data_IF_956964527667
#
_entry.id   IF_956964527667
#
_cell.length_a   1.000
_cell.length_b   1.000
_cell.length_c   1.000
_cell.angle_alpha   90.00
_cell.angle_beta   90.00
_cell.angle_gamma   90.00
#
_symmetry.space_group_name_H-M   'P 1'
#
loop_
_entity.id
_entity.type
_entity.pdbx_description
1 polymer ?
#
# COMPACT_ATOMS: atom_id res chain seq x y z
N UNK A 1 -19.38 10.11 14.63
CA UNK A 1 -17.24 10.35 14.22
C UNK A 1 -17.28 9.52 15.47
N UNK A 2 -15.90 8.84 14.75
CA UNK A 2 -15.27 7.63 15.76
C UNK A 2 -13.98 8.35 16.23
N UNK A 3 -14.04 8.10 17.49
CA UNK A 3 -12.63 9.04 18.56
C UNK A 3 -11.88 8.29 18.48
N UNK A 4 -10.79 8.02 18.17
CA UNK A 4 -9.85 6.95 18.93
C UNK A 4 -9.41 6.85 20.40
N UNK A 5 -9.68 6.10 21.30
CA UNK A 5 -9.17 5.87 22.16
C UNK A 5 -7.64 5.76 22.43
N UNK A 6 -6.92 6.61 22.95
CA UNK A 6 -5.26 6.41 23.37
C UNK A 6 -5.48 5.43 24.54
N UNK A 7 -4.10 5.09 24.40
CA UNK A 7 -3.49 4.36 25.36
C UNK A 7 -2.75 5.05 26.00
N UNK A 8 -2.14 5.17 27.37
CA UNK A 8 -1.48 5.75 27.91
C UNK A 8 -1.08 4.09 29.13
N UNK A 9 0.33 3.89 28.76
CA UNK A 9 0.64 3.01 29.54
C UNK A 9 1.48 3.53 30.52
N UNK A 10 2.18 2.32 31.41
CA UNK A 10 2.98 2.77 32.10
C UNK A 10 4.60 2.80 32.35
N UNK A 11 5.27 3.38 32.02
CA UNK A 11 6.33 2.94 31.85
C UNK A 11 7.27 1.60 31.68
N UNK A 12 6.88 0.61 32.41
CA UNK A 12 7.43 -1.05 32.29
C UNK A 12 6.50 -1.36 31.54
N UNK A 13 4.87 -1.32 30.99
CA UNK A 13 4.12 -2.00 30.57
C UNK A 13 4.70 -1.24 28.87
N UNK A 14 5.02 -0.33 28.62
CA UNK A 14 5.08 0.65 27.16
C UNK A 14 6.83 -0.20 26.77
N UNK A 15 7.59 -0.44 28.11
CA UNK A 15 8.71 -0.99 27.30
C UNK A 15 8.42 -2.56 27.22
N UNK A 16 7.70 -3.59 27.66
CA UNK A 16 7.02 -4.58 27.14
C UNK A 16 6.32 -4.67 25.87
N UNK A 17 5.51 -3.43 25.33
CA UNK A 17 5.06 -3.60 24.77
C UNK A 17 5.94 -2.94 23.50
N UNK A 18 6.81 -2.62 23.10
CA UNK A 18 7.81 -2.01 22.51
C UNK A 18 8.81 -3.11 21.94
N UNK A 19 9.35 -3.66 22.76
CA UNK A 19 9.76 -5.03 23.02
C UNK A 19 9.14 -6.24 21.87
N UNK A 20 7.58 -5.97 22.45
CA UNK A 20 6.82 -7.29 22.04
C UNK A 20 6.48 -6.61 20.10
N UNK A 21 6.24 -5.12 19.83
CA UNK A 21 6.49 -4.93 18.27
C UNK A 21 7.67 -4.82 17.91
N UNK A 22 9.11 -4.99 18.43
CA UNK A 22 9.70 -5.20 18.05
C UNK A 22 10.23 -6.51 17.14
N UNK A 23 10.01 -7.19 18.30
CA UNK A 23 10.49 -8.60 17.94
C UNK A 23 9.37 -8.89 16.63
N UNK A 24 7.99 -9.17 16.93
CA UNK A 24 7.48 -9.11 16.15
C UNK A 24 7.49 -8.73 14.07
N UNK A 25 7.71 -7.72 14.67
CA UNK A 25 7.97 -6.64 13.14
C UNK A 25 9.31 -7.00 12.72
N UNK A 26 10.82 -7.34 13.09
CA UNK A 26 11.66 -7.99 12.98
C UNK A 26 11.57 -9.30 12.33
N UNK A 27 10.79 -10.49 13.09
CA UNK A 27 10.57 -12.30 12.98
C UNK A 27 9.71 -11.47 11.21
N UNK A 28 8.57 -10.39 10.86
CA UNK A 28 7.85 -10.37 9.89
C UNK A 28 8.72 -10.22 8.68
N UNK A 29 9.59 -9.08 8.53
CA UNK A 29 10.59 -8.55 8.02
C UNK A 29 11.20 -9.70 7.25
N UNK A 30 12.49 -10.15 8.35
CA UNK A 30 12.89 -11.57 7.83
C UNK A 30 12.33 -12.22 7.10
N UNK A 31 11.05 -13.06 7.85
CA UNK A 31 9.89 -14.13 7.24
C UNK A 31 10.14 -13.65 5.67
N UNK A 32 9.79 -12.24 5.42
CA UNK A 32 9.68 -11.98 4.20
C UNK A 32 10.79 -11.25 3.32
N UNK A 33 11.59 -11.66 3.84
CA UNK A 33 12.83 -10.90 2.59
C UNK A 33 13.03 -11.32 1.82
N UNK A 34 13.39 -12.95 1.48
CA UNK A 34 13.22 -13.47 0.10
C UNK A 34 12.54 -12.62 -1.03
N UNK A 35 11.09 -12.51 -0.35
CA UNK A 35 10.17 -11.88 -0.90
C UNK A 35 10.05 -10.55 -1.58
N UNK A 36 10.25 -9.86 -0.59
CA UNK A 36 10.65 -7.99 -1.17
C UNK A 36 11.84 -8.09 -1.51
N UNK A 37 13.36 -8.62 -1.10
CA UNK A 37 14.04 -8.33 -1.80
C UNK A 37 14.80 -9.05 -2.88
N UNK A 38 14.19 -10.30 -3.05
CA UNK A 38 14.66 -11.25 -4.63
C UNK A 38 13.81 -11.51 -5.32
N UNK A 39 12.72 -11.72 -4.98
CA UNK A 39 11.29 -12.00 -5.58
C UNK A 39 10.41 -10.74 -6.92
N UNK A 40 10.35 -9.98 -5.38
CA UNK A 40 9.80 -8.98 -6.11
C UNK A 40 10.54 -7.53 -7.22
N UNK A 41 11.86 -7.52 -6.69
CA UNK A 41 12.51 -6.95 -7.94
C UNK A 41 12.67 -7.65 -9.25
N UNK A 42 12.70 -9.51 -9.10
CA UNK A 42 12.99 -9.81 -10.29
C UNK A 42 11.31 -10.04 -10.91
N UNK A 43 10.40 -9.68 -10.56
CA UNK A 43 9.02 -9.58 -11.19
C UNK A 43 9.06 -8.33 -11.98
N UNK A 44 9.33 -7.39 -11.06
CA UNK A 44 9.45 -6.30 -12.31
C UNK A 44 10.13 -6.19 -12.97
N UNK A 45 11.52 -6.36 -13.17
CA UNK A 45 12.70 -6.66 -14.26
C UNK A 45 11.70 -7.18 -15.80
N UNK A 46 11.28 -8.79 -15.12
CA UNK A 46 10.43 -8.94 -16.27
C UNK A 46 9.04 -8.14 -16.65
N UNK A 47 8.27 -7.74 -15.49
CA UNK A 47 7.50 -7.05 -16.19
C UNK A 47 7.75 -6.17 -17.17
N UNK A 48 8.48 -4.88 -16.52
CA UNK A 48 9.45 -4.25 -17.73
C UNK A 48 10.27 -4.76 -19.15
N UNK A 49 9.96 -5.91 -19.06
CA UNK A 49 10.60 -6.94 -19.97
C UNK A 49 12.14 -5.99 -20.64
N UNK A 50 12.97 -6.06 -19.24
CA UNK A 50 14.26 -5.45 -19.05
C UNK A 50 15.38 -6.77 -19.35
N UNK A 51 16.52 -6.40 -20.37
CA UNK A 51 17.76 -7.53 -20.51
C UNK A 51 18.08 -7.73 -18.74
N UNK A 52 18.91 -8.53 -18.78
CA UNK A 52 19.31 -8.83 -17.59
C UNK A 52 20.94 -8.14 -17.22
N UNK A 53 21.44 -7.96 -18.82
CA UNK A 53 22.70 -6.95 -19.22
C UNK A 53 22.56 -5.83 -20.04
N UNK A 54 22.82 -4.89 -19.83
CA UNK A 54 22.41 -3.58 -20.80
C UNK A 54 23.03 -4.53 -22.13
N UNK A 55 23.92 -4.56 -22.71
CA UNK A 55 24.82 -4.98 -23.52
C UNK A 55 25.05 -6.22 -23.46
N UNK A 56 24.45 -7.28 -24.48
CA UNK A 56 25.22 -8.80 -24.21
C UNK A 56 26.33 -9.10 -24.77
N UNK A 57 27.28 -9.84 -24.71
CA UNK A 57 28.84 -10.29 -25.58
C UNK A 57 28.61 -11.27 -25.97
N UNK A 58 27.76 -12.30 -25.68
CA UNK A 58 27.58 -13.63 -25.86
C UNK A 58 26.15 -13.64 -26.61
N UNK A 59 26.71 -14.93 -27.83
CA UNK A 59 27.99 -15.78 -28.35
C UNK A 59 28.98 -14.47 -29.03
N UNK A 60 28.56 -13.26 -29.62
CA UNK A 60 29.35 -12.34 -30.00
C UNK A 60 29.43 -10.78 -29.43
N UNK A 61 30.20 -9.86 -29.28
CA UNK A 61 30.12 -8.63 -29.16
C UNK A 61 29.00 -7.86 -29.51
N UNK A 62 28.24 -7.10 -28.69
CA UNK A 62 27.08 -6.64 -29.08
C UNK A 62 25.94 -7.83 -29.53
N UNK A 63 25.99 -8.88 -29.21
CA UNK A 63 24.80 -9.74 -29.33
C UNK A 63 23.41 -9.50 -29.01
N UNK A 64 22.13 -9.63 -29.60
CA UNK A 64 20.98 -9.60 -29.52
C UNK A 64 20.15 -9.81 -27.92
N UNK A 65 19.48 -9.03 -27.51
CA UNK A 65 19.57 -8.62 -26.18
C UNK A 65 17.90 -8.30 -26.05
N UNK A 66 17.47 -8.95 -27.18
CA UNK A 66 15.53 -8.32 -26.89
C UNK A 66 15.09 -9.35 -25.98
N UNK A 67 14.11 -9.04 -25.25
CA UNK A 67 13.01 -9.21 -24.20
C UNK A 67 11.38 -9.07 -24.59
N UNK A 68 11.11 -10.20 -25.00
CA UNK A 68 9.59 -10.12 -25.13
C UNK A 68 8.88 -9.61 -24.27
N UNK A 69 7.65 -9.03 -24.31
CA UNK A 69 7.04 -8.35 -22.47
C UNK A 69 5.64 -9.45 -22.71
N UNK A 70 5.52 -10.40 -22.52
CA UNK A 70 4.44 -11.65 -22.68
C UNK A 70 4.22 -11.54 -21.29
N UNK A 71 4.97 -11.80 -20.33
CA UNK A 71 4.30 -11.13 -19.21
C UNK A 71 3.70 -9.64 -18.90
N UNK A 72 3.89 -9.07 -19.11
CA UNK A 72 3.31 -7.21 -19.23
C UNK A 72 2.29 -7.26 -20.14
N UNK A 73 2.23 -8.35 -21.17
CA UNK A 73 0.98 -7.93 -21.91
C UNK A 73 -0.79 -8.57 -22.01
N UNK A 74 0.57 -10.11 -20.98
CA UNK A 74 -1.05 -10.75 -20.74
C UNK A 74 -1.60 -10.44 -19.06
N UNK A 75 -0.43 -9.49 -18.22
CA UNK A 75 -0.78 -8.69 -17.23
C UNK A 75 -1.82 -7.81 -17.28
N UNK A 76 -1.33 -6.36 -18.45
CA UNK A 76 -2.27 -5.84 -18.23
C UNK A 76 -3.47 -6.36 -19.11
N UNK A 77 -3.31 -6.88 -20.09
CA UNK A 77 -4.82 -7.41 -20.55
C UNK A 77 -5.99 -7.90 -19.50
N UNK A 78 -5.60 -8.94 -18.16
CA UNK A 78 -5.98 -9.38 -17.67
C UNK A 78 -6.81 -8.18 -16.50
N UNK A 79 -6.03 -7.35 -16.16
CA UNK A 79 -6.24 -6.28 -15.33
C UNK A 79 -7.35 -5.64 -15.98
N UNK A 80 -6.93 -5.08 -16.76
CA UNK A 80 -8.11 -4.16 -18.08
C UNK A 80 -9.40 -4.77 -17.97
N UNK A 81 -9.54 -6.29 -18.46
CA UNK A 81 -10.37 -6.98 -18.65
C UNK A 81 -11.46 -7.35 -16.76
N UNK A 82 -10.66 -7.37 -15.80
CA UNK A 82 -11.16 -7.37 -14.35
C UNK A 82 -11.37 -5.70 -14.03
N UNK A 83 -11.04 -4.78 -13.95
CA UNK A 83 -11.43 -3.72 -13.92
C UNK A 83 -12.27 -3.49 -14.93
N UNK A 84 -12.75 -3.26 -16.30
CA UNK A 84 -13.97 -3.74 -17.31
C UNK A 84 -15.16 -4.27 -16.87
N UNK A 85 -14.94 -5.41 -15.81
CA UNK A 85 -15.98 -6.04 -15.24
C UNK A 85 -16.45 -6.00 -13.89
N UNK A 86 -15.44 -5.21 -13.22
CA UNK A 86 -16.25 -4.72 -12.13
C UNK A 86 -16.72 -3.35 -12.11
N UNK A 87 -16.01 -2.47 -12.90
CA UNK A 87 -16.60 -1.54 -13.10
C UNK A 87 -17.60 -0.93 -13.78
N UNK A 88 -17.60 -1.64 -15.12
CA UNK A 88 -18.47 -1.57 -16.13
C UNK A 88 -20.13 -1.79 -15.72
N UNK A 89 -20.22 -2.88 -14.52
CA UNK A 89 -22.27 -3.40 -14.24
C UNK A 89 -22.29 -1.95 -13.39
N UNK A 90 -23.83 -1.62 -13.41
CA UNK A 90 -24.64 -0.67 -12.81
C UNK A 90 -25.79 -0.81 -12.43
N UNK A 91 -25.96 -0.45 -11.25
CA UNK A 91 -25.31 -0.69 -10.06
C UNK A 91 -24.66 -1.03 -9.66
N UNK A 92 -23.19 -0.47 -9.23
CA UNK A 92 -21.84 -1.67 -8.51
C UNK A 92 -22.13 -2.30 -7.34
N UNK A 93 -23.28 -1.71 -6.94
CA UNK A 93 -23.51 -3.10 -5.72
C UNK A 93 -25.09 -3.45 -6.22
N UNK A 94 -25.45 -4.53 -6.15
CA UNK A 94 -27.02 -4.72 -6.11
C UNK A 94 -27.55 -5.21 -4.85
N UNK A 95 -28.54 -4.62 -4.06
CA UNK A 95 -29.34 -4.86 -3.11
C UNK A 95 -30.37 -5.38 -3.22
N UNK A 96 -31.00 -6.14 -2.43
CA UNK A 96 -31.63 -6.87 -2.09
C UNK A 96 -33.06 -6.17 -1.35
N UNK A 97 -33.98 -6.32 -1.45
CA UNK A 97 -35.09 -6.21 -0.36
C UNK A 97 -35.53 -7.20 1.00
N UNK A 98 -35.38 -6.78 1.49
CA UNK A 98 -35.28 -8.17 2.84
C UNK A 98 -36.69 -7.71 3.79
N UNK A 99 -37.66 -8.46 3.10
CA UNK A 99 -39.16 -8.05 3.83
C UNK A 99 -40.23 -7.21 3.02
N UNK A 100 -41.37 -7.30 3.52
CA UNK A 100 -42.63 -6.81 2.98
C UNK A 100 -42.81 -4.75 3.08
N UNK A 101 -42.40 -4.36 2.29
CA UNK A 101 -42.36 -3.13 1.92
C UNK A 101 -42.95 -2.36 0.83
N UNK A 102 -44.06 -2.98 0.25
CA UNK A 102 -44.70 -3.00 -1.09
C UNK A 102 -43.52 -1.96 -1.90
N UNK A 103 -44.59 -0.98 -2.67
CA UNK A 103 -44.14 -0.52 -4.07
C UNK A 103 -43.11 0.12 -3.76
N UNK A 104 -43.14 1.32 -1.95
CA UNK A 104 -42.04 1.89 -2.23
C UNK A 104 -40.70 1.11 -2.05
N UNK A 105 -40.53 0.25 -1.74
CA UNK A 105 -39.49 -0.61 -1.29
C UNK A 105 -38.60 -0.47 -2.51
N UNK A 106 -39.06 -0.85 -3.57
CA UNK A 106 -38.05 -0.51 -4.89
C UNK A 106 -37.75 0.63 -5.27
N UNK A 107 -38.33 2.11 -5.22
CA UNK A 107 -37.85 2.90 -5.23
C UNK A 107 -36.49 3.04 -4.33
N UNK A 108 -36.62 2.84 -2.95
CA UNK A 108 -35.84 2.95 -2.03
C UNK A 108 -34.67 2.12 -2.57
N UNK A 109 -34.73 0.57 -2.65
CA UNK A 109 -33.53 -0.12 -3.36
C UNK A 109 -33.00 0.80 -4.32
N UNK A 110 -33.43 1.48 -5.39
CA UNK A 110 -32.88 2.17 -6.82
C UNK A 110 -31.81 3.46 -5.79
N UNK A 111 -32.54 4.07 -5.13
CA UNK A 111 -32.06 4.94 -4.68
C UNK A 111 -30.76 5.08 -3.44
N UNK A 112 -30.75 3.95 -3.35
CA UNK A 112 -29.65 3.29 -2.21
C UNK A 112 -28.93 3.02 -2.87
N UNK A 113 -28.59 2.16 -4.44
CA UNK A 113 -27.77 1.54 -5.23
C UNK A 113 -27.08 2.89 -6.13
N UNK A 114 -27.54 4.17 -6.07
CA UNK A 114 -27.34 4.79 -7.21
C UNK A 114 -26.27 5.54 -5.83
N UNK A 115 -26.83 5.79 -4.75
CA UNK A 115 -25.95 6.76 -3.80
C UNK A 115 -24.62 5.95 -3.14
N UNK A 116 -24.77 4.64 -3.17
CA UNK A 116 -23.93 3.72 -2.90
C UNK A 116 -22.32 4.20 -3.91
N UNK A 117 -23.02 3.84 -5.27
CA UNK A 117 -22.66 3.50 -6.67
C UNK A 117 -21.39 4.84 -6.78
N UNK A 118 -22.64 6.17 -6.59
CA UNK A 118 -21.79 7.84 -6.84
C UNK A 118 -20.80 7.79 -5.68
N UNK A 119 -21.33 7.18 -4.10
CA UNK A 119 -19.98 7.32 -3.34
C UNK A 119 -19.19 6.52 -3.32
N UNK A 120 -19.06 5.22 -4.30
CA UNK A 120 -17.44 4.38 -4.39
C UNK A 120 -16.94 4.91 -5.47
N UNK A 121 -17.29 6.03 -5.99
CA UNK A 121 -17.09 6.13 -7.55
C UNK A 121 -16.26 8.18 -7.73
N UNK A 122 -17.09 8.82 -6.82
CA UNK A 122 -16.64 10.38 -6.60
C UNK A 122 -15.49 10.31 -6.19
N UNK A 123 -14.49 11.06 -6.39
CA UNK A 123 -13.08 11.44 -5.85
C UNK A 123 -13.02 11.47 -4.69
N UNK A 124 -13.74 12.43 -3.98
CA UNK A 124 -13.90 13.19 -2.75
C UNK A 124 -14.60 12.49 -1.61
N UNK A 125 -14.61 11.31 -2.02
CA UNK A 125 -15.30 10.27 -1.56
C UNK A 125 -14.45 8.80 -1.11
N UNK A 126 -14.87 7.82 -1.45
CA UNK A 126 -14.00 6.50 -1.73
C UNK A 126 -13.33 5.94 -2.52
N UNK A 127 -13.32 6.94 -3.71
CA UNK A 127 -12.28 6.70 -5.29
C UNK A 127 -11.99 5.31 -5.57
N UNK A 128 -12.59 4.54 -5.32
CA UNK A 128 -12.64 3.26 -5.27
C UNK A 128 -12.48 2.86 -7.00
N UNK A 129 -12.37 3.69 -7.83
CA UNK A 129 -11.96 2.90 -8.94
C UNK A 129 -10.76 2.97 -9.35
N UNK A 130 -9.74 4.28 -8.72
CA UNK A 130 -8.28 4.69 -8.31
C UNK A 130 -7.61 3.49 -7.63
N UNK A 131 -7.70 3.35 -6.60
CA UNK A 131 -7.92 2.34 -5.45
C UNK A 131 -7.75 0.68 -6.13
N UNK A 132 -8.65 0.50 -7.01
CA UNK A 132 -9.05 -0.76 -7.27
C UNK A 132 -8.06 -1.03 -8.27
N UNK A 133 -8.02 -0.18 -9.25
CA UNK A 133 -7.25 0.03 -10.30
C UNK A 133 -5.87 -0.12 -10.01
N UNK A 134 -5.17 -0.14 -8.70
CA UNK A 134 -3.91 -0.07 -8.68
C UNK A 134 -3.54 -1.47 -7.67
N UNK A 135 -4.93 -1.66 -7.21
CA UNK A 135 -5.05 -2.83 -6.02
C UNK A 135 -5.08 -4.25 -7.38
N UNK A 136 -5.72 -3.74 -8.48
CA UNK A 136 -5.82 -5.25 -9.32
C UNK A 136 -4.55 -5.54 -10.07
N UNK A 137 -3.76 -4.15 -10.44
CA UNK A 137 -2.47 -4.52 -10.95
C UNK A 137 -1.69 -5.34 -10.03
N UNK A 138 -1.11 -4.87 -8.84
CA UNK A 138 -0.62 -5.74 -7.84
C UNK A 138 -0.67 -7.09 -7.89
N UNK A 139 -2.35 -7.30 -7.56
CA UNK A 139 -3.23 -8.73 -7.81
C UNK A 139 -2.58 -9.64 -8.83
N UNK A 140 -2.17 -9.12 -10.46
CA UNK A 140 -2.98 -9.62 -11.43
C UNK A 140 -1.16 -9.86 -11.29
N UNK A 141 0.08 -8.94 -11.19
CA UNK A 141 1.13 -8.92 -11.20
C UNK A 141 1.82 -10.17 -10.49
N UNK A 142 1.63 -9.94 -8.94
CA UNK A 142 2.56 -9.78 -7.96
C UNK A 142 1.60 -11.47 -7.51
N UNK A 143 0.36 -11.42 -7.06
CA UNK A 143 -0.56 -12.45 -7.07
C UNK A 143 -1.06 -12.19 -5.66
N UNK A 144 -0.83 -10.78 -5.39
CA UNK A 144 -2.02 -10.49 -3.96
C UNK A 144 -1.63 -9.04 -3.89
N UNK A 145 -2.53 -8.58 -3.48
CA UNK A 145 -2.54 -6.92 -3.20
C UNK A 145 -3.53 -7.27 -1.93
N UNK A 146 -3.49 -5.87 -0.76
CA UNK A 146 -4.14 -5.66 0.17
C UNK A 146 -4.47 -4.00 0.07
N UNK A 147 -5.82 -3.76 0.61
CA UNK A 147 -5.95 -2.50 0.61
C UNK A 147 -6.61 -2.19 1.49
N UNK A 148 -6.44 -1.13 2.78
CA UNK A 148 -6.48 -0.85 3.96
C UNK A 148 -7.55 0.51 3.77
N UNK A 149 -8.63 0.58 4.26
CA UNK A 149 -9.83 1.41 4.50
C UNK A 149 -9.84 1.82 5.95
N UNK A 150 -8.41 2.79 6.29
CA UNK A 150 -8.92 3.62 7.58
C UNK A 150 -9.80 4.42 7.25
N UNK A 151 -10.25 5.35 8.81
CA UNK A 151 -10.76 6.48 8.81
C UNK A 151 -9.85 7.71 8.85
N UNK A 152 -10.26 8.52 8.27
CA UNK A 152 -9.39 9.71 8.10
C UNK A 152 -10.25 10.52 8.15
N UNK A 153 -10.08 11.47 9.13
CA UNK A 153 -10.28 12.97 9.18
C UNK A 153 -9.15 14.30 8.76
N UNK A 154 -9.66 14.77 8.10
CA UNK A 154 -8.93 15.76 7.27
C UNK A 154 -9.17 17.24 7.70
N UNK A 155 -8.52 17.92 8.48
CA UNK A 155 -8.89 19.20 8.99
C UNK A 155 -7.40 20.16 8.06
N UNK A 156 -8.38 20.91 7.96
CA UNK A 156 -7.48 22.20 7.55
C UNK A 156 -7.75 23.77 8.21
N UNK A 157 -6.37 24.44 7.93
CA UNK A 157 -6.90 25.75 8.74
C UNK A 157 -7.58 26.74 7.52
N UNK A 158 -8.51 27.26 7.84
CA UNK A 158 -8.59 28.28 6.39
C UNK A 158 -8.84 29.89 6.74
N UNK A 159 -8.16 30.42 6.67
CA UNK A 159 -8.03 31.70 6.68
C UNK A 159 -9.67 32.66 6.24
N UNK A 160 -10.15 32.84 7.12
CA UNK A 160 -11.79 33.97 7.03
C UNK A 160 -11.08 34.93 7.55
N UNK A 161 -11.43 36.41 6.90
CA UNK A 161 -11.21 37.67 6.69
C UNK A 161 -11.90 38.45 8.29
N UNK A 162 -11.52 38.65 8.80
CA UNK A 162 -11.79 38.78 10.02
C UNK A 162 -12.35 40.15 10.36
N UNK A 163 -13.24 40.95 8.87
CA UNK A 163 -14.37 41.64 8.41
C UNK A 163 -13.43 43.81 9.11
N UNK A 164 -12.52 43.60 9.19
CA UNK A 164 -11.67 44.82 9.60
C UNK A 164 -11.59 45.76 8.55
N UNK A 165 -11.20 45.12 6.97
CA UNK A 165 -10.64 45.89 5.74
C UNK A 165 -9.52 46.12 6.26
N UNK A 166 -8.54 45.58 6.92
CA UNK A 166 -7.23 45.84 7.15
C UNK A 166 -6.43 44.53 6.70
N UNK A 167 -6.78 43.77 6.02
CA UNK A 167 -5.98 42.34 5.62
C UNK A 167 -5.84 41.07 6.54
N UNK A 168 -6.34 41.67 7.77
CA UNK A 168 -6.29 40.56 8.92
C UNK A 168 -7.43 39.24 8.67
N UNK A 169 -6.82 38.16 8.71
CA UNK A 169 -7.54 37.24 8.48
C UNK A 169 -7.44 36.15 9.78
N UNK A 170 -8.31 35.30 10.41
CA UNK A 170 -8.23 34.38 11.41
C UNK A 170 -8.33 33.07 10.60
N UNK A 171 -7.73 32.13 11.62
CA UNK A 171 -7.78 30.63 11.06
C UNK A 171 -8.48 30.18 11.70
N UNK A 172 -9.11 29.52 11.26
CA UNK A 172 -10.52 28.77 11.50
C UNK A 172 -10.02 26.96 11.10
N UNK A 173 -10.16 26.18 12.18
CA UNK A 173 -9.92 24.59 11.68
C UNK A 173 -11.15 24.10 10.46
N UNK A 174 -11.40 23.94 9.52
CA UNK A 174 -12.56 23.13 8.71
C UNK A 174 -12.39 22.07 9.00
N UNK A 175 -13.71 21.32 8.93
CA UNK A 175 -13.20 19.48 8.72
C UNK A 175 -13.79 19.47 6.93
N UNK A 176 -12.57 19.27 6.62
CA UNK A 176 -13.02 18.84 4.55
C UNK A 176 -13.25 17.91 4.66
N UNK A 177 -12.85 16.63 5.14
CA UNK A 177 -13.30 14.93 4.80
C UNK A 177 -13.17 14.62 6.27
N UNK A 178 -14.07 13.97 6.61
CA UNK A 178 -14.17 12.76 7.64
C UNK A 178 -15.04 11.43 7.21
N UNK A 179 -14.19 10.50 7.23
CA UNK A 179 -14.97 9.12 6.18
C UNK A 179 -13.60 8.12 6.08
N UNK A 180 -14.62 6.96 5.49
CA UNK A 180 -13.08 5.95 5.41
C UNK A 180 -12.27 6.40 4.00
N UNK A 181 -11.36 6.20 3.79
CA UNK A 181 -10.28 6.65 2.76
C UNK A 181 -9.61 5.24 2.28
N UNK A 182 -9.92 4.46 1.82
CA UNK A 182 -9.16 3.32 0.89
C UNK A 182 -7.99 3.61 0.77
N UNK A 183 -6.69 3.29 0.61
CA UNK A 183 -6.02 2.97 0.60
C UNK A 183 -5.00 1.55 -0.14
N UNK A 184 -4.63 1.34 -1.12
CA UNK A 184 -3.49 0.11 -1.74
C UNK A 184 -2.02 0.63 -0.62
N UNK A 185 -1.93 -0.84 -0.26
CA UNK A 185 -0.74 -0.82 0.24
C UNK A 185 0.17 -1.67 -0.47
N UNK A 186 1.49 -1.07 -0.65
CA UNK A 186 2.20 -1.77 -1.61
C UNK A 186 2.94 -2.71 -1.40
N UNK A 187 3.17 -3.79 -2.51
CA UNK A 187 3.47 -5.11 -1.59
C UNK A 187 4.74 -5.16 -0.97
N UNK A 188 5.44 -4.33 -1.22
CA UNK A 188 6.92 -4.48 -0.34
C UNK A 188 6.01 -3.68 1.13
N UNK A 189 5.41 -3.41 1.13
CA UNK A 189 5.22 -2.84 2.67
C UNK A 189 4.01 -2.80 3.43
N UNK A 190 3.98 -4.55 2.86
CA UNK A 190 2.82 -5.06 3.62
C UNK A 190 3.83 -6.23 4.19
N UNK A 191 3.38 -6.43 5.54
CA UNK A 191 3.81 -7.18 6.43
C UNK A 191 2.79 -8.28 7.53
N UNK A 192 2.75 -9.34 7.10
CA UNK A 192 2.31 -10.26 7.85
C UNK A 192 3.20 -11.64 7.78
N UNK A 193 3.32 -12.39 8.88
CA UNK A 193 3.27 -13.76 9.59
C UNK A 193 3.09 -14.34 8.08
N UNK A 194 4.42 -15.07 7.81
CA UNK A 194 4.24 -15.91 6.08
C UNK A 194 3.19 -17.26 6.52
N UNK A 195 2.94 -17.82 7.91
CA UNK A 195 1.85 -19.18 8.34
C UNK A 195 0.59 -18.57 7.71
N UNK A 196 0.43 -17.06 7.71
CA UNK A 196 -1.05 -16.46 7.81
C UNK A 196 -1.77 -17.34 6.88
N UNK A 197 -2.52 -17.83 6.51
CA UNK A 197 -3.95 -18.20 5.51
C UNK A 197 -4.94 -17.22 5.18
N UNK A 198 -5.43 -16.10 6.19
CA UNK A 198 -6.65 -15.72 6.08
C UNK A 198 -6.19 -14.62 7.11
N UNK A 199 -6.27 -13.11 6.13
CA UNK A 199 -5.65 -12.25 6.53
C UNK A 199 -6.39 -11.40 7.85
N UNK A 200 -7.46 -11.33 8.18
CA UNK A 200 -8.36 -11.12 8.61
C UNK A 200 -7.95 -11.55 10.25
N UNK A 201 -7.63 -12.96 10.47
CA UNK A 201 -6.77 -13.80 11.03
C UNK A 201 -5.50 -13.97 12.14
N UNK A 202 -4.64 -12.94 11.01
CA UNK A 202 -3.42 -12.14 11.63
C UNK A 202 -3.04 -11.66 12.45
N UNK A 203 -2.61 -12.59 13.55
CA UNK A 203 -1.70 -11.94 14.77
C UNK A 203 -1.32 -10.75 14.61
N UNK A 204 -0.60 -10.25 13.83
CA UNK A 204 0.06 -9.29 13.52
C UNK A 204 -0.06 -8.86 12.31
N UNK A 205 -0.04 -7.53 11.40
CA UNK A 205 -0.49 -6.72 10.47
C UNK A 205 0.59 -5.66 10.83
N UNK A 206 1.10 -5.48 9.56
CA UNK A 206 2.47 -4.06 9.45
C UNK A 206 1.95 -3.40 8.36
N UNK A 207 1.76 -1.90 8.41
CA UNK A 207 1.53 -1.36 7.09
C UNK A 207 3.12 -0.67 7.14
N UNK A 208 4.20 -0.64 6.49
CA UNK A 208 5.08 0.46 6.28
C UNK A 208 4.67 1.96 5.65
N UNK A 209 4.73 3.04 6.36
CA UNK A 209 4.56 4.06 5.79
C UNK A 209 6.04 5.16 5.77
N UNK A 210 6.42 5.30 4.75
CA UNK A 210 7.64 6.13 4.24
C UNK A 210 6.93 7.44 3.91
N UNK A 211 7.02 8.26 5.22
CA UNK A 211 6.63 9.79 5.53
C UNK A 211 8.02 10.60 5.66
N UNK A 212 7.27 11.63 5.08
CA UNK A 212 8.78 12.78 4.48
C UNK A 212 8.72 13.52 5.76
N UNK A 213 9.82 14.36 5.71
CA UNK A 213 9.74 15.64 7.33
C UNK A 213 8.63 16.07 7.18
N UNK A 214 7.84 16.87 5.70
CA UNK A 214 6.79 17.62 6.31
C UNK A 214 5.56 16.54 6.22
N UNK A 215 5.60 15.67 6.04
CA UNK A 215 4.34 14.68 6.37
C UNK A 215 4.38 14.51 8.20
N UNK A 216 5.60 13.93 8.64
CA UNK A 216 5.55 14.03 10.00
C UNK A 216 5.21 15.38 10.99
N UNK A 217 5.52 16.32 9.89
CA UNK A 217 5.75 17.70 11.04
C UNK A 217 3.98 18.04 10.80
N UNK A 218 3.72 18.16 9.70
CA UNK A 218 1.76 17.65 9.60
C UNK A 218 1.12 17.08 10.56
N UNK A 219 1.31 15.79 10.62
CA UNK A 219 0.73 14.66 11.39
C UNK A 219 1.34 15.39 13.05
N UNK A 220 2.41 15.92 13.32
CA UNK A 220 3.11 16.43 14.89
C UNK A 220 1.83 17.98 15.05
N UNK A 221 1.50 18.39 14.07
CA UNK A 221 0.75 20.05 14.10
C UNK A 221 -0.48 19.26 14.55
N UNK A 222 -1.51 18.25 13.71
CA UNK A 222 -2.40 17.91 14.14
C UNK A 222 -2.76 16.56 14.91
N UNK A 223 -1.65 16.83 16.17
CA UNK A 223 -1.77 15.50 17.35
C UNK A 223 -1.95 14.48 17.15
N UNK A 224 -1.69 13.96 15.87
CA UNK A 224 -1.92 12.75 15.20
C UNK A 224 -0.97 11.55 16.23
N UNK A 225 0.39 12.24 16.35
CA UNK A 225 1.87 11.53 16.57
C UNK A 225 2.34 12.15 17.96
N UNK A 226 2.52 11.41 18.56
CA UNK A 226 3.53 12.49 20.18
C UNK A 226 4.31 13.26 19.89
N UNK A 227 4.82 14.65 19.79
CA UNK A 227 5.39 15.23 20.26
C UNK A 227 6.61 15.06 20.15
N UNK A 228 6.95 14.20 21.68
CA UNK A 228 8.15 13.82 22.47
C UNK A 228 8.53 13.05 21.06
N UNK A 229 8.04 11.82 21.35
CA UNK A 229 8.18 10.69 20.33
C UNK A 229 8.75 11.30 18.59
N UNK A 230 8.31 12.50 18.23
CA UNK A 230 8.60 12.83 16.56
C UNK A 230 10.17 13.35 17.16
N UNK A 231 10.46 14.30 18.07
CA UNK A 231 11.79 15.13 18.50
C UNK A 231 12.77 14.05 18.47
N UNK A 232 12.84 12.56 18.83
CA UNK A 232 13.59 11.33 18.71
C UNK A 232 13.89 11.27 17.65
N UNK A 233 13.14 10.72 16.78
CA UNK A 233 13.58 10.29 15.11
C UNK A 233 13.67 11.55 14.39
N UNK A 234 13.40 12.49 14.90
CA UNK A 234 13.73 13.84 13.56
C UNK A 234 15.24 13.44 13.08
N UNK A 235 15.99 13.40 14.08
CA UNK A 235 17.80 13.18 13.86
C UNK A 235 18.06 11.82 13.09
N UNK A 236 17.28 10.79 12.86
CA UNK A 236 17.69 9.56 12.71
C UNK A 236 16.61 9.33 11.20
N UNK A 237 16.34 9.78 10.22
CA UNK A 237 16.12 9.39 8.91
C UNK A 237 16.49 7.79 8.51
N UNK A 238 15.36 7.03 8.15
CA UNK A 238 16.06 5.79 7.87
C UNK A 238 16.84 6.30 6.78
N UNK A 239 16.24 6.96 5.28
CA UNK A 239 16.88 7.59 4.22
C UNK A 239 17.20 9.20 4.32
N UNK A 240 18.02 9.24 3.52
CA UNK A 240 18.30 10.20 3.40
C UNK A 240 18.62 11.17 1.83
N UNK A 241 17.84 10.01 1.03
CA UNK A 241 17.17 10.24 -0.15
C UNK A 241 16.86 9.04 -1.13
N UNK A 242 16.78 8.75 -2.28
CA UNK A 242 16.32 7.90 -2.73
C UNK A 242 16.96 6.72 -3.09
N UNK A 243 16.58 5.50 -2.78
CA UNK A 243 16.85 3.77 -2.62
C UNK A 243 17.15 3.73 -4.24
N UNK A 244 18.05 3.01 -4.18
CA UNK A 244 18.86 2.53 -5.61
C UNK A 244 17.39 1.89 -6.69
N UNK A 245 16.44 1.33 -6.13
CA UNK A 245 15.22 0.96 -7.28
C UNK A 245 14.63 1.56 -7.32
N UNK A 246 14.47 3.20 -6.99
CA UNK A 246 13.47 4.48 -7.07
C UNK A 246 14.91 5.31 -7.40
N UNK A 247 16.00 5.10 -7.39
CA UNK A 247 16.88 6.05 -8.79
C UNK A 247 16.63 5.36 -9.57
N UNK A 248 16.87 4.08 -9.91
CA UNK A 248 16.88 3.54 -11.35
C UNK A 248 15.06 3.44 -11.80
N UNK A 249 14.35 3.88 -11.18
CA UNK A 249 12.75 4.13 -11.62
C UNK A 249 12.88 5.74 -12.22
N UNK A 250 13.56 6.64 -11.01
CA UNK A 250 13.49 8.28 -11.35
C UNK A 250 14.47 7.96 -12.64
N UNK A 251 15.58 7.30 -13.20
CA UNK A 251 16.48 7.84 -14.50
C UNK A 251 15.41 7.16 -15.66
N UNK A 252 14.84 6.04 -15.86
CA UNK A 252 13.79 5.46 -16.39
C UNK A 252 12.77 6.42 -16.93
N UNK A 253 12.48 7.35 -15.36
CA UNK A 253 11.50 8.30 -15.95
C UNK A 253 12.34 9.76 -16.66
N UNK A 254 13.50 9.91 -16.43
CA UNK A 254 13.82 11.17 -16.99
C UNK A 254 13.63 12.10 -15.64
N UNK A 255 13.50 11.50 -14.78
CA UNK A 255 13.61 12.57 -13.17
C UNK A 255 14.69 12.35 -12.33
N UNK A 256 15.13 13.45 -11.37
CA UNK A 256 16.07 12.99 -10.21
C UNK A 256 15.86 13.82 -9.12
N UNK A 257 15.39 12.72 -8.11
CA UNK A 257 15.57 13.67 -6.46
C UNK A 257 16.56 14.23 -6.08
N UNK A 258 16.76 16.01 -5.94
CA UNK A 258 17.93 16.31 -5.78
C UNK A 258 18.07 15.60 -3.51
N UNK A 259 18.94 15.48 -3.04
CA UNK A 259 19.30 14.86 -1.85
C UNK A 259 19.38 16.23 -1.49
N UNK A 260 18.53 16.26 0.22
CA UNK A 260 18.87 17.11 1.18
C UNK A 260 18.07 17.11 1.79
N UNK A 261 17.73 17.93 3.02
CA UNK A 261 17.06 17.70 3.88
C UNK A 261 15.46 17.48 3.82
N UNK A 262 14.82 18.07 2.55
CA UNK A 262 13.39 17.84 2.72
C UNK A 262 13.03 16.45 1.92
N UNK A 263 14.76 16.09 1.30
CA UNK A 263 14.56 14.32 0.61
C UNK A 263 14.81 13.41 1.71
N UNK A 264 14.72 13.63 3.37
CA UNK A 264 14.83 12.41 4.42
C UNK A 264 13.55 11.80 4.32
N UNK A 265 13.54 10.13 4.28
CA UNK A 265 12.28 9.95 4.82
C UNK A 265 12.64 9.01 5.91
N UNK A 266 11.35 8.51 6.25
CA UNK A 266 11.00 7.67 7.79
C UNK A 266 9.95 6.41 7.37
N UNK A 267 10.87 5.37 7.67
CA UNK A 267 9.88 4.26 7.40
C UNK A 267 9.31 3.79 9.08
N UNK A 268 7.75 4.48 8.80
CA UNK A 268 6.93 3.94 9.91
C UNK A 268 5.70 3.08 10.21
N UNK A 269 6.03 2.73 10.91
CA UNK A 269 5.01 1.02 10.69
C UNK A 269 3.86 1.23 11.61
N UNK A 270 2.45 1.14 11.17
CA UNK A 270 1.68 0.70 11.60
C UNK A 270 1.29 -0.41 11.55
N UNK A 271 1.42 -0.92 13.14
CA UNK A 271 1.01 -2.29 13.87
C UNK A 271 -0.02 -2.55 14.18
N UNK A 272 -0.72 -3.38 13.57
CA UNK A 272 -2.12 -3.97 14.27
C UNK A 272 -1.75 -5.22 14.73
N UNK A 273 -2.28 -5.41 16.14
CA UNK A 273 -1.83 -6.74 16.64
C UNK A 273 -2.94 -6.94 18.02
N UNK A 274 -2.54 -8.21 18.12
CA UNK A 274 -3.70 -8.55 19.79
C UNK A 274 -2.69 -8.27 20.67
N UNK A 275 -2.95 -8.08 21.68
CA UNK A 275 -2.29 -8.28 22.80
C UNK A 275 -2.71 -8.08 24.01
N UNK A 276 -2.11 -8.60 25.26
CA UNK A 276 -2.80 -9.27 26.43
C UNK A 276 -1.94 -8.10 27.43
N UNK A 277 -2.84 -7.85 27.86
CA UNK A 277 -2.21 -6.38 28.82
C UNK A 277 -2.28 -7.11 30.12
N UNK A 278 -2.36 -8.03 30.24
CA UNK A 278 -2.25 -8.76 31.91
C UNK A 278 -3.38 -9.33 32.53
N UNK A 279 -4.67 -9.67 31.35
CA UNK A 279 -6.07 -10.51 31.82
C UNK A 279 -6.94 -10.07 30.65
N UNK A 280 -6.43 -9.19 29.74
CA UNK A 280 -7.36 -8.97 28.62
C UNK A 280 -6.34 -8.50 27.24
N UNK A 281 -7.52 -9.84 26.17
CA UNK A 281 -6.78 -9.14 25.19
C UNK A 281 -7.84 -8.39 24.36
N UNK A 282 -6.57 -7.90 23.38
CA UNK A 282 -7.09 -6.24 23.75
C UNK A 282 -6.41 -6.05 21.67
N UNK A 283 -7.04 -5.61 20.95
CA UNK A 283 -6.69 -5.17 19.81
C UNK A 283 -5.82 -3.49 19.47
N UNK A 284 -4.97 -3.46 19.41
CA UNK A 284 -3.97 -2.06 19.29
C UNK A 284 -3.79 -1.64 17.86
N UNK A 285 -3.97 -0.40 17.73
CA UNK A 285 -3.00 0.07 16.01
C UNK A 285 -2.01 0.62 16.92
N UNK A 286 -0.52 0.12 16.66
CA UNK A 286 0.73 1.25 17.15
C UNK A 286 1.29 1.73 15.93
N UNK A 287 1.71 2.97 15.97
CA UNK A 287 2.65 3.64 15.11
C UNK A 287 4.19 3.53 16.24
N UNK A 288 5.17 3.18 14.82
CA UNK A 288 5.96 2.47 15.38
C UNK A 288 7.80 2.55 15.01
N UNK A 289 8.50 3.34 14.94
CA UNK A 289 9.71 3.64 14.53
C UNK A 289 10.74 2.96 15.05
N UNK A 290 10.84 2.28 13.47
CA UNK A 290 11.67 0.70 14.21
C UNK A 290 13.53 1.15 14.47
N UNK A 291 14.14 1.84 14.01
CA UNK A 291 15.68 2.60 14.02
C UNK A 291 15.59 2.72 15.28
N UNK A 292 15.36 3.73 15.87
CA UNK A 292 15.29 4.11 17.10
C UNK A 292 14.52 3.88 18.40
N UNK A 293 13.35 2.91 17.71
CA UNK A 293 12.63 1.45 19.06
C UNK A 293 11.18 2.82 19.73
N UNK A 294 11.27 3.83 18.93
CA UNK A 294 10.40 4.70 19.75
C UNK A 294 8.99 5.14 18.88
N UNK A 295 7.57 4.81 20.10
CA UNK A 295 6.44 4.89 19.94
C UNK A 295 5.87 5.87 19.72
N UNK A 296 5.67 6.07 18.75
CA UNK A 296 4.28 7.38 18.20
C UNK A 296 3.22 7.52 18.29
N UNK A 297 2.41 6.61 18.17
CA UNK A 297 1.19 6.54 19.11
C UNK A 297 0.49 4.97 19.28
N UNK A 298 -0.25 5.65 19.96
CA UNK A 298 -0.88 3.77 20.34
C UNK A 298 -2.10 4.08 20.76
N UNK A 299 -3.16 3.13 20.06
CA UNK A 299 -4.46 3.58 20.22
C UNK A 299 -5.42 2.22 20.24
N UNK A 300 -6.68 1.51 20.91
CA UNK A 300 -7.40 0.66 20.72
C UNK A 300 -8.04 0.40 19.40
N UNK A 301 -8.04 -0.62 18.71
CA UNK A 301 -8.71 -0.89 17.55
C UNK A 301 -10.19 -0.33 17.94
N UNK A 302 -10.60 0.50 16.96
CA UNK A 302 -12.20 1.16 17.39
C UNK A 302 -13.05 0.65 15.75
N UNK A 303 -12.19 -0.22 15.44
CA UNK A 303 -13.16 -0.95 14.42
C UNK A 303 -13.71 -2.24 14.65
N UNK A 304 -15.17 -2.18 14.33
CA UNK A 304 -15.84 -3.43 14.54
C UNK A 304 -15.40 -4.74 13.72
N UNK A 305 -15.12 -4.62 12.39
CA UNK A 305 -14.42 -6.01 11.89
C UNK A 305 -12.56 -4.82 11.42
N UNK A 306 -12.60 -6.10 10.30
CA UNK A 306 -10.77 -6.02 10.01
C UNK A 306 -11.15 -5.02 9.11
N UNK A 307 -10.24 -3.57 8.73
CA UNK A 307 -10.26 -2.67 7.61
C UNK A 307 -9.32 -3.36 6.63
N UNK A 308 -9.13 -4.15 6.92
CA UNK A 308 -7.74 -4.85 5.73
C UNK A 308 -8.53 -5.57 4.69
N UNK A 309 -8.58 -5.46 3.20
CA UNK A 309 -9.46 -6.07 2.32
C UNK A 309 -8.37 -6.48 1.35
N UNK A 310 -8.04 -7.91 1.29
CA UNK A 310 -7.20 -7.94 0.41
C UNK A 310 -7.47 -9.59 -0.79
N UNK A 311 -7.06 -9.52 -2.05
CA UNK A 311 -7.18 -10.65 -2.90
C UNK A 311 -5.94 -11.32 -3.58
N UNK A 312 -6.16 -12.50 -4.14
CA UNK A 312 -5.61 -13.06 -4.48
C UNK A 312 -5.36 -13.94 -6.15
N UNK A 313 -4.75 -13.40 -6.57
CA UNK A 313 -5.25 -13.60 -8.00
C UNK A 313 -4.96 -15.71 -7.97
N UNK A 314 -4.25 -16.31 -7.95
CA UNK A 314 -4.19 -17.75 -7.89
C UNK A 314 -3.37 -18.33 -5.93
N UNK A 315 -4.27 -18.48 -5.55
CA UNK A 315 -3.93 -19.27 -3.86
C UNK A 315 -2.59 -20.47 -3.96
N UNK A 316 -1.91 -20.08 -3.04
CA UNK A 316 -1.35 -21.23 -2.63
C UNK A 316 -1.80 -21.89 -1.54
N UNK A 317 -1.06 -23.22 -1.21
CA UNK A 317 -1.40 -23.60 0.12
C UNK A 317 -0.82 -23.42 1.07
N UNK A 318 -2.02 -23.12 2.27
CA UNK A 318 -1.15 -22.85 3.75
C UNK A 318 -0.11 -21.64 3.77
N UNK A 319 -0.35 -20.16 2.77
CA UNK A 319 -0.53 -18.85 3.20
C UNK A 319 -1.02 -18.52 2.47
N UNK A 320 -0.87 -16.95 2.85
CA UNK A 320 -1.90 -16.17 2.15
C UNK A 320 -0.86 -15.48 0.75
N UNK A 321 0.27 -15.23 0.51
CA UNK A 321 0.43 -14.95 -0.52
C UNK A 321 0.22 -15.69 -1.45
N UNK A 322 -0.31 -15.12 -2.81
CA UNK A 322 -0.75 -16.00 -4.16
C UNK A 322 0.57 -16.06 -5.33
N UNK A 323 -0.08 -16.70 -6.50
CA UNK A 323 0.94 -16.49 -7.67
C UNK A 323 0.43 -15.40 -8.38
N UNK A 324 1.11 -14.73 -8.74
CA UNK A 324 0.78 -13.98 -10.11
C UNK A 324 0.96 -14.18 -11.38
N UNK A 325 0.70 -13.53 -13.02
CA UNK A 325 0.80 -13.93 -13.81
C UNK A 325 2.48 -13.80 -14.34
N UNK A 326 3.19 -12.62 -13.64
CA UNK A 326 4.27 -12.61 -13.70
C UNK A 326 5.58 -13.51 -13.39
N UNK A 327 5.45 -14.15 -11.71
CA UNK A 327 6.18 -15.24 -11.74
C UNK A 327 5.59 -16.70 -12.61
N UNK A 328 4.30 -16.92 -12.85
CA UNK A 328 3.73 -18.17 -14.09
C UNK A 328 4.44 -18.14 -15.38
N UNK A 329 4.53 -16.40 -15.74
CA UNK A 329 5.25 -16.48 -17.44
C UNK A 329 6.30 -16.05 -17.52
N UNK A 330 6.95 -16.12 -16.18
CA UNK A 330 8.64 -15.71 -16.30
C UNK A 330 9.31 -17.13 -17.41
N UNK A 331 9.03 -17.98 -17.36
CA UNK A 331 9.93 -19.28 -17.80
C UNK A 331 9.55 -19.00 -19.18
N UNK A 332 8.68 -18.62 -19.56
CA UNK A 332 7.75 -18.70 -21.14
C UNK A 332 8.63 -17.55 -21.67
N UNK A 333 8.33 -16.20 -21.07
CA UNK A 333 8.67 -15.12 -21.72
C UNK A 333 10.82 -15.34 -22.12
N UNK A 334 11.24 -16.05 -21.04
CA UNK A 334 12.74 -15.88 -21.47
C UNK A 334 12.64 -17.25 -22.22
N UNK A 335 12.20 -18.12 -22.67
CA UNK A 335 12.25 -18.76 -23.81
C UNK A 335 12.09 -18.27 -25.03
N UNK A 336 10.79 -17.53 -25.02
CA UNK A 336 10.59 -16.89 -26.34
C UNK A 336 11.39 -15.86 -26.18
N UNK A 337 12.29 -15.10 -25.62
CA UNK A 337 12.88 -13.95 -25.92
C UNK A 337 14.62 -14.53 -26.54
N UNK A 338 14.74 -15.59 -25.63
CA UNK A 338 16.04 -16.81 -25.94
C UNK A 338 15.68 -17.02 -27.78
N UNK A 339 15.19 -17.92 -27.82
CA UNK A 339 14.75 -17.92 -29.38
C UNK A 339 14.47 -16.50 -30.67
N UNK A 340 14.18 -15.71 -30.42
CA UNK A 340 13.89 -14.15 -30.94
C UNK A 340 15.34 -13.96 -31.01
N UNK A 341 16.48 -13.74 -30.16
CA UNK A 341 17.90 -13.49 -29.75
C UNK A 341 18.53 -14.50 -30.77
N UNK A 342 18.62 -15.73 -30.99
CA UNK A 342 19.23 -16.32 -31.56
C UNK A 342 18.55 -16.55 -32.94
N UNK A 343 17.56 -16.33 -33.43
CA UNK A 343 17.12 -16.02 -35.14
C UNK A 343 17.83 -14.82 -35.39
N UNK A 344 17.92 -13.52 -34.77
CA UNK A 344 18.23 -12.39 -35.29
C UNK A 344 19.65 -12.46 -35.49
N UNK A 345 20.75 -13.43 -34.25
CA UNK A 345 21.89 -13.31 -34.25
C UNK A 345 22.15 -14.38 -35.35
N UNK A 346 21.63 -15.42 -35.84
CA UNK A 346 21.80 -16.34 -36.98
C UNK A 346 21.75 -15.26 -38.05
N UNK A 347 20.94 -14.45 -38.44
CA UNK A 347 20.93 -13.83 -39.40
C UNK A 347 21.69 -12.67 -39.38
N UNK A 348 22.28 -12.31 -38.50
CA UNK A 348 23.71 -11.35 -38.34
C UNK A 348 24.51 -12.05 -38.92
N UNK A 349 24.80 -13.41 -38.47
CA UNK A 349 25.68 -13.79 -38.47
C UNK A 349 26.07 -14.81 -40.39
N UNK A 350 25.08 -14.71 -40.58
CA UNK A 350 24.34 -15.30 -42.30
C UNK A 350 25.04 -13.92 -43.50
N UNK A 351 24.62 -12.85 -42.96
CA UNK A 351 24.99 -11.64 -43.74
C UNK A 351 27.05 -11.49 -43.59
#
# INVERSE_FOLDING_TARGET
MLTPIHIKFSATAETQFRYYLKENLRSVINGLKDLHETRLPLWRRIYDAQPLETVRHFPFENASNLVVPIASIHSDTLQARISAAVFKLRPLWALQIGGDFGDEGEALRSSAENYLTDMALEPEQLDLYRVYRDFLGDVVKYGTSVIKSPWETLTEAMAVPAGDGNGSYNLVDEIVFDGPRPEKIAFEDLFIPPQTTVLSRAPFKAHRRRLSYTDLMIRKQRGIYDKLGIQAILGAPDRTGPTAPQKEQEAKAGTTTIQGEIAREWDIYECWCIYDDGGHTVRLIATYHALTDTLLRTIFSFFPDDPWVGARLFPRDGMYFGYGLVEKLSSFQEEISKQHNERHDAQTVAN
#
